data_IF_203768435561
#
_entry.id   IF_203768435561
#
_cell.length_a   1.000
_cell.length_b   1.000
_cell.length_c   1.000
_cell.angle_alpha   90.00
_cell.angle_beta   90.00
_cell.angle_gamma   90.00
#
_symmetry.space_group_name_H-M   'P 1'
#
loop_
_entity.id
_entity.type
_entity.pdbx_description
1 polymer ?
#
# COMPACT_ATOMS: atom_id res chain seq x y z
N UNK A 1 -51.03 -29.59 -45.97
CA UNK A 1 -50.14 -28.09 -46.01
C UNK A 1 -49.55 -28.59 -44.59
N UNK A 2 -49.07 -29.83 -43.85
CA UNK A 2 -48.26 -30.03 -42.43
C UNK A 2 -46.30 -29.84 -43.11
N UNK A 3 -46.25 -28.30 -43.27
CA UNK A 3 -44.23 -28.10 -43.04
C UNK A 3 -44.63 -27.13 -42.83
N UNK A 4 -44.51 -26.42 -41.33
CA UNK A 4 -43.63 -24.90 -40.78
C UNK A 4 -44.02 -24.94 -39.68
N UNK A 5 -44.12 -25.96 -38.60
CA UNK A 5 -43.71 -26.13 -37.42
C UNK A 5 -42.79 -26.48 -36.54
N UNK A 6 -42.06 -27.11 -37.33
CA UNK A 6 -40.96 -27.88 -36.76
C UNK A 6 -39.36 -27.11 -36.89
N UNK A 7 -39.12 -25.59 -37.33
CA UNK A 7 -38.46 -25.05 -37.51
C UNK A 7 -38.30 -23.89 -36.41
N UNK A 8 -38.99 -23.47 -35.70
CA UNK A 8 -39.06 -22.76 -34.38
C UNK A 8 -38.73 -23.12 -33.38
N UNK A 9 -38.83 -24.43 -33.08
CA UNK A 9 -38.08 -25.30 -31.61
C UNK A 9 -36.81 -25.38 -31.45
N UNK A 10 -36.09 -25.60 -32.64
CA UNK A 10 -34.60 -25.51 -33.11
C UNK A 10 -33.87 -24.74 -32.63
N UNK A 11 -33.92 -23.36 -32.95
CA UNK A 11 -33.47 -22.00 -32.74
C UNK A 11 -33.62 -21.97 -31.37
N UNK A 12 -34.48 -21.98 -30.39
CA UNK A 12 -34.49 -21.59 -28.71
C UNK A 12 -33.50 -22.32 -27.90
N UNK A 13 -33.33 -23.86 -28.55
CA UNK A 13 -32.39 -24.33 -27.98
C UNK A 13 -30.79 -24.25 -27.66
N UNK A 14 -30.28 -23.43 -28.84
CA UNK A 14 -28.83 -22.86 -29.02
C UNK A 14 -28.83 -22.30 -28.12
N UNK A 15 -29.55 -21.22 -27.39
CA UNK A 15 -29.13 -19.86 -26.83
C UNK A 15 -29.31 -19.83 -24.82
N UNK A 16 -29.21 -21.46 -24.98
CA UNK A 16 -29.40 -21.72 -23.48
C UNK A 16 -27.69 -22.23 -22.83
N UNK A 17 -27.18 -22.59 -23.79
CA UNK A 17 -25.28 -23.21 -24.07
C UNK A 17 -24.28 -21.89 -23.12
N UNK A 18 -24.91 -20.70 -23.91
CA UNK A 18 -23.62 -19.71 -23.86
C UNK A 18 -23.98 -18.75 -22.41
N UNK A 19 -22.74 -18.73 -21.72
CA UNK A 19 -22.53 -18.32 -20.63
C UNK A 19 -22.70 -18.78 -19.32
N UNK A 20 -22.56 -20.51 -18.93
CA UNK A 20 -21.88 -20.51 -17.96
C UNK A 20 -20.32 -20.21 -18.55
N UNK A 21 -19.77 -19.50 -17.85
CA UNK A 21 -18.88 -18.88 -17.70
C UNK A 21 -18.73 -20.12 -16.19
N UNK A 22 -18.46 -20.60 -15.82
CA UNK A 22 -17.70 -21.27 -14.61
C UNK A 22 -16.62 -20.28 -14.43
N UNK A 23 -16.52 -19.30 -13.81
CA UNK A 23 -15.50 -18.70 -13.46
C UNK A 23 -15.00 -19.71 -12.22
N UNK A 24 -14.27 -21.03 -12.70
CA UNK A 24 -13.94 -21.60 -12.10
C UNK A 24 -12.83 -21.34 -11.17
N UNK A 25 -12.08 -20.74 -10.07
CA UNK A 25 -11.14 -20.65 -9.37
C UNK A 25 -10.31 -20.24 -10.09
N UNK A 26 -9.54 -19.39 -10.96
CA UNK A 26 -8.08 -19.17 -11.18
C UNK A 26 -7.93 -18.77 -9.70
N UNK A 27 -6.98 -19.69 -8.94
CA UNK A 27 -6.41 -19.26 -7.51
C UNK A 27 -5.40 -18.11 -8.65
N UNK A 28 -5.86 -16.82 -8.52
CA UNK A 28 -6.05 -15.44 -9.00
C UNK A 28 -4.24 -15.46 -8.06
N UNK A 29 -3.18 -15.66 -8.24
CA UNK A 29 -1.86 -15.49 -7.82
C UNK A 29 -1.79 -13.73 -7.71
N UNK A 30 -1.61 -13.71 -6.39
CA UNK A 30 -0.94 -11.98 -6.14
C UNK A 30 0.47 -12.11 -5.92
N UNK A 31 0.88 -11.64 -6.74
CA UNK A 31 2.43 -11.56 -7.12
C UNK A 31 3.40 -10.97 -6.05
N UNK A 32 2.54 -10.30 -4.81
CA UNK A 32 3.50 -10.02 -3.80
C UNK A 32 3.07 -10.85 -2.56
N UNK A 33 1.44 -10.83 -2.46
CA UNK A 33 1.34 -11.14 -0.84
C UNK A 33 1.51 -13.06 -1.33
N UNK A 34 1.77 -13.88 -2.13
CA UNK A 34 2.23 -14.86 -2.27
C UNK A 34 3.76 -15.29 -2.20
N UNK A 35 4.50 -14.06 -2.44
CA UNK A 35 5.70 -14.25 -1.53
C UNK A 35 6.31 -14.36 -0.11
N UNK A 36 7.54 -14.30 0.19
CA UNK A 36 7.66 -15.25 1.62
C UNK A 36 7.73 -13.84 2.30
N UNK A 37 7.29 -14.27 4.01
CA UNK A 37 7.06 -12.82 4.67
C UNK A 37 7.76 -13.30 5.62
N UNK A 38 9.33 -12.15 5.43
CA UNK A 38 10.36 -12.07 5.91
C UNK A 38 10.16 -11.00 7.61
N UNK A 39 10.24 -11.06 9.00
CA UNK A 39 10.17 -10.10 9.86
C UNK A 39 11.14 -9.01 9.78
N UNK A 40 11.02 -8.03 10.07
CA UNK A 40 12.61 -7.13 9.87
C UNK A 40 13.16 -7.14 11.71
N UNK A 41 14.30 -7.85 11.27
CA UNK A 41 15.52 -7.84 12.28
C UNK A 41 15.91 -6.84 13.43
N UNK A 42 16.75 -5.81 12.21
CA UNK A 42 17.40 -4.76 12.37
C UNK A 42 16.64 -3.98 11.94
N UNK A 43 16.85 -2.53 12.43
CA UNK A 43 16.82 -1.08 11.68
C UNK A 43 17.23 -0.92 11.15
N UNK A 44 18.67 -0.95 10.94
CA UNK A 44 19.91 -1.23 9.73
C UNK A 44 19.42 -1.66 8.78
N UNK A 45 18.80 -2.64 8.57
CA UNK A 45 18.11 -2.75 7.13
C UNK A 45 17.31 -2.26 6.26
N UNK A 46 17.08 -1.11 7.26
CA UNK A 46 16.01 -0.03 6.70
C UNK A 46 16.13 1.27 6.65
N UNK A 47 17.48 1.66 7.67
CA UNK A 47 17.75 3.12 8.18
C UNK A 47 18.76 3.48 7.24
N UNK A 48 18.99 2.91 6.21
CA UNK A 48 20.43 3.52 5.19
C UNK A 48 19.83 3.19 3.55
N UNK A 49 18.42 3.39 3.62
CA UNK A 49 17.75 3.06 2.56
C UNK A 49 16.29 4.22 1.98
N UNK A 50 16.23 4.25 0.69
CA UNK A 50 15.11 5.29 0.80
C UNK A 50 14.00 4.09 -0.29
N UNK A 51 13.00 3.93 -0.32
CA UNK A 51 12.13 2.96 -0.62
C UNK A 51 10.65 3.47 -1.17
N UNK A 52 10.39 3.61 -2.53
CA UNK A 52 9.61 4.02 -3.10
C UNK A 52 8.07 3.33 -3.30
N UNK A 53 7.20 3.77 -3.02
CA UNK A 53 5.56 3.38 -2.76
C UNK A 53 5.47 2.57 -4.22
N UNK A 54 4.96 1.39 -3.63
CA UNK A 54 5.15 0.01 -4.88
C UNK A 54 3.54 -0.26 -4.85
N UNK A 55 2.81 0.08 -4.01
CA UNK A 55 1.17 -0.90 -3.70
C UNK A 55 0.89 -1.09 -2.78
N UNK A 56 -0.66 -1.06 -2.26
CA UNK A 56 -1.44 -1.50 -1.02
C UNK A 56 -2.01 -2.55 -1.15
N UNK A 57 -1.90 -3.39 -0.18
CA UNK A 57 -3.41 -4.74 0.62
C UNK A 57 -4.38 -4.11 1.23
N UNK A 58 -5.35 -4.31 0.74
CA UNK A 58 -6.17 -4.03 1.89
C UNK A 58 -7.03 -5.18 2.11
N UNK A 59 -7.43 -5.51 3.59
CA UNK A 59 -8.16 -6.98 4.10
C UNK A 59 -7.66 -8.49 2.94
N UNK A 60 -8.76 -8.99 2.83
CA UNK A 60 -8.67 -10.12 1.94
C UNK A 60 -8.72 -9.89 0.47
N UNK A 61 -8.23 -8.72 0.04
CA UNK A 61 -8.12 -8.28 -1.30
C UNK A 61 -6.52 -8.46 -1.61
N UNK A 62 -6.83 -8.57 -2.99
CA UNK A 62 -5.31 -8.73 -3.68
C UNK A 62 -4.31 -7.52 -3.40
N UNK A 63 -3.34 -7.68 -3.73
CA UNK A 63 -2.17 -6.50 -3.68
C UNK A 63 -2.51 -5.55 -4.88
N UNK A 64 -2.76 -4.27 -4.84
CA UNK A 64 -2.91 -3.62 -5.48
C UNK A 64 -1.61 -2.63 -6.25
N UNK A 65 -0.72 -2.88 -6.84
CA UNK A 65 0.52 -2.13 -7.08
C UNK A 65 0.57 -1.26 -8.72
N UNK A 66 1.47 -0.19 -8.09
CA UNK A 66 1.60 0.56 -9.18
C UNK A 66 2.16 -0.31 -10.75
N UNK A 67 1.22 0.45 -11.83
CA UNK A 67 1.40 -0.02 -13.23
C UNK A 67 3.12 0.48 -13.37
N UNK A 68 4.17 -0.21 -13.63
CA UNK A 68 5.27 0.28 -14.02
C UNK A 68 5.16 1.07 -14.91
N UNK A 69 5.95 2.26 -14.83
CA UNK A 69 6.45 3.54 -15.49
C UNK A 69 4.95 4.50 -15.10
N UNK A 70 4.36 4.47 -14.48
CA UNK A 70 3.25 4.76 -13.66
C UNK A 70 3.92 6.51 -13.73
N UNK A 71 3.48 7.37 -14.08
CA UNK A 71 3.43 8.96 -14.05
C UNK A 71 2.37 9.70 -13.15
N UNK A 72 2.02 8.69 -12.43
CA UNK A 72 0.89 9.35 -11.37
C UNK A 72 1.98 9.68 -9.74
N UNK A 73 1.71 10.98 -9.21
CA UNK A 73 2.30 11.43 -8.05
C UNK A 73 2.18 10.50 -7.03
N UNK A 74 1.83 8.91 -7.12
CA UNK A 74 2.10 8.57 -6.40
C UNK A 74 3.30 7.46 -6.39
N UNK A 75 3.54 7.12 -7.50
CA UNK A 75 4.86 6.92 -7.88
C UNK A 75 6.11 7.58 -7.50
N UNK A 76 6.02 9.20 -7.37
CA UNK A 76 7.15 9.53 -6.43
C UNK A 76 7.14 9.64 -5.01
N UNK A 77 6.22 9.06 -4.78
CA UNK A 77 6.21 8.94 -2.97
C UNK A 77 7.11 7.92 -2.22
N UNK A 78 8.08 7.99 -1.26
CA UNK A 78 8.59 7.15 -0.95
C UNK A 78 8.97 7.51 0.99
N UNK A 79 9.28 6.09 1.65
CA UNK A 79 9.69 5.70 2.79
C UNK A 79 11.31 6.07 2.73
N UNK A 80 11.62 6.80 3.89
CA UNK A 80 13.11 7.07 4.10
C UNK A 80 13.50 7.22 5.60
N UNK A 81 14.71 7.01 6.34
CA UNK A 81 15.16 7.69 7.55
C UNK A 81 15.06 9.23 6.87
N UNK A 82 14.43 10.08 8.49
CA UNK A 82 14.67 11.38 8.44
C UNK A 82 15.71 11.97 9.29
N UNK A 83 16.63 12.69 9.31
CA UNK A 83 17.19 13.50 10.23
C UNK A 83 16.91 15.35 10.34
N UNK A 84 16.58 15.63 11.18
CA UNK A 84 16.29 17.03 11.57
C UNK A 84 16.43 17.39 12.98
N UNK A 85 17.65 18.19 12.86
CA UNK A 85 18.64 19.13 14.25
C UNK A 85 17.41 19.28 15.38
N UNK A 86 16.20 19.85 14.99
CA UNK A 86 15.20 20.43 15.48
C UNK A 86 14.33 19.41 16.45
N UNK A 87 14.37 18.49 16.11
CA UNK A 87 13.75 16.90 15.95
C UNK A 87 14.33 15.46 16.53
N UNK A 88 15.16 15.63 17.47
CA UNK A 88 16.17 14.79 17.83
C UNK A 88 15.35 12.88 17.60
N UNK A 89 13.76 13.30 18.30
CA UNK A 89 13.17 11.80 18.11
C UNK A 89 12.27 10.99 17.00
N UNK A 90 12.90 12.58 15.67
CA UNK A 90 12.87 11.76 14.40
C UNK A 90 13.33 10.97 13.59
N UNK A 91 12.69 9.83 13.06
CA UNK A 91 13.58 8.86 12.79
C UNK A 91 13.36 8.23 11.38
N UNK A 92 11.48 8.19 10.93
CA UNK A 92 11.78 7.84 9.56
C UNK A 92 10.75 8.78 8.72
N UNK A 93 10.37 9.00 7.41
CA UNK A 93 9.61 9.74 6.89
C UNK A 93 8.70 9.25 5.33
N UNK A 94 7.45 9.00 6.04
CA UNK A 94 7.12 8.65 4.30
C UNK A 94 6.29 9.54 3.50
N UNK A 95 7.04 10.37 2.51
CA UNK A 95 6.79 11.52 2.01
C UNK A 95 5.90 11.44 0.87
N UNK A 96 4.46 12.20 0.78
CA UNK A 96 3.61 11.59 0.24
C UNK A 96 3.44 13.40 -1.26
N UNK A 97 2.70 12.80 -2.22
CA UNK A 97 3.10 13.78 -3.30
C UNK A 97 1.66 13.40 -3.68
N UNK A 98 0.87 15.04 -4.10
CA UNK A 98 -0.03 15.28 -5.08
C UNK A 98 0.14 15.87 -5.73
N UNK A 99 -1.08 16.08 -6.95
CA UNK A 99 -0.74 17.10 -8.40
C UNK A 99 -1.41 18.67 -7.66
N UNK A 100 0.07 19.03 -8.40
CA UNK A 100 -0.04 19.88 -7.85
C UNK A 100 -0.18 20.98 -9.32
N UNK A 101 0.25 22.46 -9.46
CA UNK A 101 0.16 23.16 -10.38
C UNK A 101 1.49 22.83 -11.39
N UNK A 102 2.47 22.65 -10.25
CA UNK A 102 3.56 22.73 -11.43
C UNK A 102 4.32 21.65 -11.59
N UNK A 103 3.39 20.34 -11.60
CA UNK A 103 3.73 18.98 -11.61
C UNK A 103 2.95 18.19 -9.93
N UNK A 104 4.14 17.21 -9.26
CA UNK A 104 4.04 16.36 -8.43
C UNK A 104 4.34 16.89 -7.09
N UNK A 105 3.93 17.39 -6.36
CA UNK A 105 4.34 18.97 -5.05
C UNK A 105 3.88 17.73 -3.90
N UNK A 106 5.04 18.52 -3.10
CA UNK A 106 4.64 17.39 -1.17
C UNK A 106 3.73 18.02 -1.01
N UNK A 107 2.55 16.79 -0.13
CA UNK A 107 1.18 17.28 0.58
C UNK A 107 1.91 17.07 2.15
N UNK A 108 0.92 16.97 2.61
CA UNK A 108 1.11 16.39 4.33
C UNK A 108 1.88 14.78 4.03
N UNK A 109 2.75 14.45 5.07
CA UNK A 109 3.76 13.47 5.13
C UNK A 109 3.56 12.76 6.35
N UNK A 110 3.78 11.63 6.56
CA UNK A 110 3.30 11.06 7.89
C UNK A 110 5.10 10.92 8.34
N UNK A 111 5.57 11.24 9.34
CA UNK A 111 6.79 10.89 9.85
C UNK A 111 6.37 10.35 11.28
N UNK A 112 7.60 9.49 11.52
CA UNK A 112 7.78 8.56 12.17
C UNK A 112 8.96 9.04 13.24
N UNK A 113 8.21 9.19 15.01
CA UNK A 113 8.63 9.54 15.89
C UNK A 113 9.23 8.39 16.69
N UNK A 114 10.43 8.58 17.69
CA UNK A 114 9.95 7.63 19.51
C UNK A 114 10.26 6.07 19.01
N UNK A 115 11.01 5.82 17.43
CA UNK A 115 10.77 4.23 16.75
C UNK A 115 11.31 3.51 17.68
N UNK A 116 11.18 2.39 17.68
CA UNK A 116 12.09 1.54 17.93
C UNK A 116 11.63 -0.01 17.69
N UNK A 117 12.47 -1.36 17.44
CA UNK A 117 11.54 -2.47 17.17
C UNK A 117 12.43 -3.52 18.29
N UNK A 118 10.87 -3.86 19.30
CA UNK A 118 10.28 -4.14 20.53
C UNK A 118 10.54 -5.65 20.14
N UNK A 119 10.30 -6.51 18.93
CA UNK A 119 10.30 -7.78 18.70
C UNK A 119 10.78 -8.27 17.28
N UNK A 120 11.12 -8.45 16.36
CA UNK A 120 11.01 -9.28 15.15
C UNK A 120 9.97 -8.79 14.12
N UNK A 121 10.12 -7.73 13.57
CA UNK A 121 8.62 -7.24 13.00
C UNK A 121 7.51 -6.85 13.43
N UNK A 122 7.90 -6.09 14.54
CA UNK A 122 6.86 -5.28 15.50
C UNK A 122 7.60 -4.21 15.99
N UNK A 123 7.39 -3.56 15.16
CA UNK A 123 7.91 -1.96 15.06
C UNK A 123 7.04 -0.66 16.12
N UNK A 124 7.58 -0.77 17.19
CA UNK A 124 7.17 0.92 17.84
C UNK A 124 7.00 1.80 17.74
N UNK A 125 6.32 2.59 17.64
CA UNK A 125 6.68 4.32 16.99
C UNK A 125 4.93 5.41 17.37
N UNK A 126 5.43 6.56 17.42
CA UNK A 126 4.11 7.14 17.54
C UNK A 126 4.33 7.92 15.97
N UNK A 127 3.46 8.09 15.04
CA UNK A 127 3.51 8.29 13.71
C UNK A 127 2.43 9.79 13.93
N UNK A 128 3.05 10.72 13.50
CA UNK A 128 2.15 12.39 13.21
C UNK A 128 2.54 12.80 12.01
N UNK A 129 1.10 13.72 10.92
CA UNK A 129 1.47 14.10 10.01
C UNK A 129 2.51 15.14 10.45
N UNK A 130 2.91 16.00 9.29
CA UNK A 130 3.75 17.00 9.68
C UNK A 130 3.99 17.70 7.50
N UNK A 131 4.37 18.75 7.64
CA UNK A 131 4.67 19.46 6.48
C UNK A 131 6.22 19.54 6.06
N UNK A 132 6.40 19.57 5.35
CA UNK A 132 8.02 19.88 4.86
C UNK A 132 7.85 21.65 4.10
N UNK A 133 8.23 22.32 4.40
CA UNK A 133 8.69 23.95 4.16
C UNK A 133 9.87 23.81 2.99
N UNK A 134 9.34 24.61 2.12
CA UNK A 134 10.18 25.03 1.19
C UNK A 134 11.50 25.62 1.39
N UNK A 135 11.49 26.26 2.88
CA UNK A 135 12.73 26.79 3.81
C UNK A 135 12.25 26.20 5.27
N UNK A 136 13.51 25.77 5.88
CA UNK A 136 13.14 25.73 7.56
C UNK A 136 13.27 24.40 7.75
N UNK A 137 12.53 23.94 8.98
CA UNK A 137 12.89 22.51 9.35
C UNK A 137 11.71 21.99 9.30
N UNK A 138 11.04 20.67 9.62
CA UNK A 138 10.18 19.58 9.23
C UNK A 138 9.08 20.36 10.38
N UNK A 139 8.08 20.18 9.95
CA UNK A 139 6.66 20.93 11.16
C UNK A 139 6.22 19.76 11.23
N UNK A 140 6.16 19.32 12.46
CA UNK A 140 5.25 18.46 12.88
C UNK A 140 3.52 18.62 13.89
N UNK A 141 2.76 17.85 13.31
CA UNK A 141 1.61 18.01 13.35
C UNK A 141 0.62 17.23 14.23
N UNK A 142 -0.34 16.53 14.08
CA UNK A 142 -1.19 16.28 14.94
C UNK A 142 -0.54 15.09 14.87
N UNK A 143 -0.67 14.06 15.99
CA UNK A 143 -0.33 12.24 16.39
C UNK A 143 -1.70 11.84 15.51
N UNK A 144 -1.23 10.53 14.46
CA UNK A 144 -2.33 10.01 14.05
C UNK A 144 -2.17 8.96 14.88
N UNK A 145 -1.10 8.42 15.06
CA UNK A 145 -1.13 6.81 15.76
C UNK A 145 0.06 7.02 16.43
N UNK A 146 -0.41 5.92 17.64
CA UNK A 146 1.46 6.04 18.69
C UNK A 146 0.58 3.94 19.29
N UNK A 147 1.97 2.84 19.01
CA UNK A 147 1.80 2.08 19.19
C UNK A 147 2.28 0.69 18.30
N UNK A 148 1.95 -0.32 18.08
CA UNK A 148 3.24 -1.22 17.81
C UNK A 148 2.52 -1.31 15.89
N UNK A 149 3.18 -1.36 14.89
CA UNK A 149 2.74 -1.63 13.72
C UNK A 149 3.62 -2.94 13.33
N UNK A 150 2.92 -3.91 12.42
CA UNK A 150 3.99 -4.55 11.96
C UNK A 150 4.69 -4.20 10.64
N UNK A 151 6.16 -5.08 10.75
CA UNK A 151 6.73 -4.55 9.56
C UNK A 151 7.85 -5.60 8.91
N UNK A 152 8.53 -5.58 7.77
CA UNK A 152 8.89 -6.65 7.32
C UNK A 152 9.11 -6.74 6.09
N UNK A 153 9.69 -7.71 5.19
CA UNK A 153 9.67 -7.85 3.63
C UNK A 153 9.02 -8.76 3.27
N UNK A 154 8.40 -8.52 2.25
CA UNK A 154 7.37 -9.33 1.32
C UNK A 154 8.20 -9.76 0.22
N UNK A 155 9.10 -10.67 0.01
CA UNK A 155 9.87 -11.13 -1.08
C UNK A 155 11.22 -9.77 -1.13
N UNK A 156 10.87 -8.75 -2.01
CA UNK A 156 12.06 -8.00 -2.12
C UNK A 156 11.43 -6.35 -1.68
N UNK A 157 9.85 -6.34 -1.23
CA UNK A 157 8.98 -5.07 -1.16
C UNK A 157 9.47 -5.27 0.50
N UNK A 158 9.19 -4.09 1.23
CA UNK A 158 9.17 -3.20 2.42
C UNK A 158 7.46 -3.38 2.57
N UNK A 159 7.83 -4.07 3.31
CA UNK A 159 5.67 -3.90 4.42
C UNK A 159 5.10 -3.64 5.46
N UNK A 160 4.53 -2.36 5.05
CA UNK A 160 4.62 -1.82 6.72
C UNK A 160 3.05 -1.77 6.65
N UNK A 161 2.61 -1.58 7.92
CA UNK A 161 1.57 -1.79 8.19
C UNK A 161 0.78 -0.70 8.02
N UNK A 162 -0.44 -0.05 7.66
CA UNK A 162 -0.82 1.22 7.25
C UNK A 162 -1.68 2.04 8.19
N UNK A 163 -0.70 2.38 8.73
CA UNK A 163 -1.67 3.68 10.28
C UNK A 163 -1.42 5.17 9.65
N UNK A 164 -0.83 5.21 7.98
CA UNK A 164 -0.91 6.81 7.22
C UNK A 164 -1.20 6.82 6.10
N UNK A 165 -1.80 5.95 5.61
CA UNK A 165 -3.36 6.52 4.26
C UNK A 165 -4.39 7.03 5.06
N UNK A 166 -5.30 7.57 4.05
CA UNK A 166 -6.74 8.01 4.47
C UNK A 166 -7.13 6.97 4.37
N UNK A 167 -7.43 5.35 3.81
CA UNK A 167 -8.18 4.40 4.21
C UNK A 167 -9.09 4.38 5.51
N UNK A 168 -10.38 4.39 5.20
CA UNK A 168 -10.81 3.78 6.23
C UNK A 168 -11.06 2.71 6.31
N UNK A 169 -10.84 2.18 7.35
CA UNK A 169 -11.37 0.88 7.61
C UNK A 169 -12.70 0.18 7.43
N UNK A 170 -13.28 -0.41 7.02
CA UNK A 170 -14.83 -0.73 7.51
C UNK A 170 -15.44 -1.89 8.71
N UNK A 171 -14.21 -2.59 8.54
CA UNK A 171 -13.70 -3.52 10.40
C UNK A 171 -12.53 -3.47 11.13
N UNK A 172 -12.51 -2.83 11.82
CA UNK A 172 -11.74 -2.42 13.03
C UNK A 172 -10.39 -3.56 13.03
N UNK A 173 -10.54 -5.03 12.29
CA UNK A 173 -9.91 -5.63 12.35
C UNK A 173 -8.88 -5.86 11.19
N UNK A 174 -9.31 -5.07 10.84
CA UNK A 174 -9.07 -5.16 9.07
C UNK A 174 -7.50 -4.80 8.81
N UNK A 175 -6.61 -5.43 8.77
CA UNK A 175 -5.19 -5.36 8.24
C UNK A 175 -5.12 -4.60 6.80
N UNK A 176 -4.69 -3.63 6.62
CA UNK A 176 -3.94 -3.09 5.47
C UNK A 176 -2.33 -2.82 5.55
N UNK A 177 -1.80 -3.37 4.10
CA UNK A 177 -0.60 -2.79 4.28
C UNK A 177 -0.11 -2.03 3.51
N UNK A 178 0.87 -1.28 3.73
CA UNK A 178 1.66 -0.52 2.53
C UNK A 178 2.84 -1.20 1.52
N UNK A 179 3.11 -1.04 0.40
CA UNK A 179 4.45 -1.70 0.01
C UNK A 179 5.41 -0.66 -0.34
N UNK A 180 6.50 -0.82 -0.25
CA UNK A 180 7.32 0.23 -0.51
C UNK A 180 8.88 -1.00 -1.18
N UNK A 181 9.32 -0.14 -2.38
CA UNK A 181 10.31 -1.35 -2.88
C UNK A 181 11.96 -0.06 -2.86
N UNK A 182 13.00 -0.50 -2.75
CA UNK A 182 14.36 0.03 -3.17
C UNK A 182 14.40 0.62 -4.35
#
# INVERSE_FOLDING_TARGET
MKKNRQILVLIISVLIFSCSKSDDNKDEFDPIFDLEYTKLKNLDDISKNVFYYAGIKVGNAKTSMLIPGSTSCRASEYFSPMEEKTLANLNFGYIKYQIGALGCETTNSSFFTETSLINEGELFTTIRNGIIPDKGPIILEKRIFKGILEIGFQGEYLRIEDRMSTYKREDPNEKVYLYFKK
#
